data_IF_343786518639
#
_entry.id   IF_343786518639
#
_cell.length_a   1.000
_cell.length_b   1.000
_cell.length_c   1.000
_cell.angle_alpha   90.00
_cell.angle_beta   90.00
_cell.angle_gamma   90.00
#
_symmetry.space_group_name_H-M   'P 1'
#
loop_
_entity.id
_entity.type
_entity.pdbx_description
1 polymer ?
#
# COMPACT_ATOMS: atom_id res chain seq x y z
N UNK A 1 30.25 11.67 -5.40
CA UNK A 1 29.92 10.98 -4.21
C UNK A 1 28.58 11.20 -3.52
N UNK A 2 27.41 10.46 -3.69
CA UNK A 2 26.01 10.03 -3.10
C UNK A 2 26.63 10.40 -1.39
N UNK A 3 25.89 11.14 -0.85
CA UNK A 3 25.96 11.16 0.17
C UNK A 3 24.61 10.09 1.22
N UNK A 4 24.58 9.45 2.20
CA UNK A 4 23.48 8.87 2.72
C UNK A 4 23.24 9.44 4.26
N UNK A 5 22.30 9.89 4.45
CA UNK A 5 21.93 10.69 5.85
C UNK A 5 20.95 9.71 6.23
N UNK A 6 20.77 9.73 7.60
CA UNK A 6 19.78 9.38 8.34
C UNK A 6 19.67 10.24 9.09
N UNK A 7 18.12 10.80 8.97
CA UNK A 7 17.34 11.47 9.23
C UNK A 7 16.57 11.21 10.69
N UNK A 8 16.76 11.93 12.09
CA UNK A 8 16.52 11.40 12.97
C UNK A 8 15.58 12.11 13.74
N UNK A 9 15.29 13.66 13.69
CA UNK A 9 14.97 14.31 14.24
C UNK A 9 13.91 15.07 13.29
N UNK A 10 12.75 15.55 13.94
CA UNK A 10 12.17 16.62 12.82
C UNK A 10 12.20 17.52 12.64
N UNK A 11 13.41 18.07 12.75
CA UNK A 11 14.02 19.44 12.82
C UNK A 11 14.90 19.20 11.22
N UNK A 12 15.64 18.44 11.03
CA UNK A 12 16.47 17.32 10.32
C UNK A 12 15.48 17.41 9.57
N UNK A 13 14.51 16.99 9.83
CA UNK A 13 13.61 16.37 8.81
C UNK A 13 12.95 17.44 7.57
N UNK A 14 12.40 18.58 8.54
CA UNK A 14 12.35 20.13 7.48
C UNK A 14 13.43 20.60 6.83
N UNK A 15 14.47 20.58 7.57
CA UNK A 15 15.64 21.12 6.83
C UNK A 15 16.15 20.74 5.56
N UNK A 16 15.07 19.36 5.35
CA UNK A 16 15.15 18.68 3.99
C UNK A 16 14.65 19.39 2.80
N UNK A 17 13.05 20.59 3.13
CA UNK A 17 12.20 20.59 1.91
C UNK A 17 12.79 22.17 2.07
N UNK A 18 14.04 23.12 3.05
CA UNK A 18 14.42 24.19 2.71
C UNK A 18 15.83 24.13 2.05
N UNK A 19 16.42 22.76 1.91
CA UNK A 19 17.61 22.91 0.93
C UNK A 19 17.13 22.43 -1.00
N UNK A 20 17.66 23.29 -1.25
CA UNK A 20 17.34 23.20 -2.71
C UNK A 20 18.43 22.60 -3.80
N UNK A 21 19.31 22.30 -3.02
CA UNK A 21 19.96 21.00 -3.82
C UNK A 21 19.35 19.67 -4.01
N UNK A 22 19.54 19.01 -5.00
CA UNK A 22 19.20 17.73 -5.95
C UNK A 22 18.76 16.41 -5.03
N UNK A 23 17.93 16.17 -4.18
CA UNK A 23 18.50 14.56 -3.19
C UNK A 23 17.16 13.71 -3.72
N UNK A 24 17.21 12.57 -2.95
CA UNK A 24 16.35 11.49 -3.11
C UNK A 24 15.85 11.47 -1.36
N UNK A 25 14.27 11.39 -0.74
CA UNK A 25 13.96 11.07 0.39
C UNK A 25 13.53 10.10 0.26
N UNK A 26 13.54 9.02 1.32
CA UNK A 26 12.93 7.91 1.53
C UNK A 26 12.49 8.15 2.86
N UNK A 27 11.12 7.87 2.93
CA UNK A 27 10.59 8.35 3.88
C UNK A 27 9.13 7.35 4.31
N UNK A 28 8.80 6.62 5.02
CA UNK A 28 7.67 6.02 5.72
C UNK A 28 6.21 6.99 5.46
N UNK A 29 5.06 6.91 5.74
CA UNK A 29 4.58 5.59 5.39
C UNK A 29 4.20 5.32 3.56
N UNK A 30 3.87 3.86 3.75
CA UNK A 30 4.11 3.48 2.19
C UNK A 30 2.56 4.17 1.56
N UNK A 31 1.61 4.24 1.80
CA UNK A 31 0.41 4.60 1.26
C UNK A 31 0.08 6.15 1.16
N UNK A 32 1.43 7.26 2.07
CA UNK A 32 1.77 8.19 2.47
C UNK A 32 0.45 9.03 2.97
N UNK A 33 -0.02 8.61 3.54
CA UNK A 33 -1.48 8.50 4.62
C UNK A 33 -0.78 9.35 6.29
N UNK A 34 -0.11 8.98 6.43
CA UNK A 34 0.66 9.38 8.01
C UNK A 34 2.20 9.62 7.71
N UNK A 35 2.81 10.10 8.63
CA UNK A 35 4.19 9.97 8.80
C UNK A 35 4.43 11.49 8.01
N UNK A 36 6.52 11.43 8.08
CA UNK A 36 7.33 12.17 7.56
C UNK A 36 7.01 12.58 6.03
N UNK A 37 6.69 11.92 5.14
CA UNK A 37 6.35 11.19 3.99
C UNK A 37 5.37 12.35 3.67
N UNK A 38 4.18 12.61 4.07
CA UNK A 38 3.27 13.32 3.90
C UNK A 38 3.22 14.72 3.87
N UNK A 39 3.99 15.20 5.02
CA UNK A 39 4.60 16.63 4.94
C UNK A 39 5.63 17.07 3.63
N UNK A 40 6.93 15.80 2.88
CA UNK A 40 7.58 16.19 2.27
C UNK A 40 6.77 16.03 0.71
N UNK A 41 5.98 15.39 0.82
CA UNK A 41 4.81 15.12 -0.82
C UNK A 41 3.94 17.22 -0.78
N UNK A 42 3.08 16.95 0.36
CA UNK A 42 2.57 18.92 0.69
C UNK A 42 3.90 19.36 -0.08
N UNK A 43 4.98 19.68 0.65
CA UNK A 43 5.89 20.65 0.30
C UNK A 43 6.30 20.65 -1.04
N UNK A 44 6.29 19.50 -2.00
CA UNK A 44 6.68 19.04 -2.85
C UNK A 44 5.78 18.81 -4.27
N UNK A 45 4.76 18.75 -4.12
CA UNK A 45 3.55 18.64 -5.02
C UNK A 45 3.79 19.36 -5.98
N UNK A 46 3.27 20.15 -5.55
CA UNK A 46 3.54 21.60 -6.40
C UNK A 46 4.34 22.27 -7.39
N UNK A 47 6.20 21.51 -7.22
CA UNK A 47 6.45 21.99 -7.80
C UNK A 47 7.34 20.97 -9.23
N UNK A 48 7.30 21.16 -10.31
CA UNK A 48 7.55 20.45 -11.81
C UNK A 48 8.92 19.80 -11.75
N UNK A 49 9.89 20.16 -11.02
CA UNK A 49 10.63 19.88 -10.97
C UNK A 49 11.12 18.43 -10.09
N UNK A 50 9.77 18.22 -9.36
CA UNK A 50 10.32 17.17 -8.24
C UNK A 50 9.38 16.07 -8.63
N UNK A 51 9.76 14.67 -8.15
CA UNK A 51 9.22 13.42 -8.53
C UNK A 51 8.61 13.15 -7.33
N UNK A 52 7.33 12.51 -7.36
CA UNK A 52 7.10 11.34 -6.05
C UNK A 52 7.15 9.93 -6.38
N UNK A 53 7.69 9.04 -6.12
CA UNK A 53 7.98 7.46 -6.64
C UNK A 53 7.13 6.69 -5.43
N UNK A 54 6.24 5.90 -5.33
CA UNK A 54 5.64 5.28 -4.52
C UNK A 54 5.89 3.62 -4.86
N UNK A 55 6.52 3.32 -3.87
CA UNK A 55 7.03 2.46 -3.37
C UNK A 55 6.19 1.02 -2.87
N UNK A 56 5.61 0.29 -4.08
CA UNK A 56 4.70 -0.68 -3.18
C UNK A 56 2.92 -0.91 -3.25
N UNK A 57 2.26 -1.00 -2.57
CA UNK A 57 0.67 -1.20 -2.85
C UNK A 57 0.43 -0.10 -1.97
N UNK A 58 -0.65 0.84 -2.91
CA UNK A 58 -1.65 1.88 -2.34
C UNK A 58 -3.17 1.78 -2.11
N UNK A 59 -3.63 1.78 -1.26
CA UNK A 59 -5.12 1.32 -1.01
C UNK A 59 -5.67 2.40 -1.93
N UNK A 60 -6.86 2.50 -2.55
CA UNK A 60 -7.07 3.14 -4.09
C UNK A 60 -7.59 5.05 -3.26
N UNK A 61 -8.53 4.55 -1.86
CA UNK A 61 -8.26 6.39 -0.88
C UNK A 61 -7.25 6.94 -0.34
N UNK A 62 -6.31 6.12 0.18
CA UNK A 62 -5.31 6.55 0.50
C UNK A 62 -5.25 8.03 -0.32
N UNK A 63 -4.01 8.65 -0.06
CA UNK A 63 -3.35 9.55 -0.56
C UNK A 63 -2.12 9.39 -1.49
N UNK A 64 -1.44 8.27 -1.29
CA UNK A 64 -0.38 7.61 -2.15
C UNK A 64 -1.45 6.62 -3.74
N UNK A 65 -3.07 6.30 -3.05
CA UNK A 65 -3.72 5.93 -4.22
C UNK A 65 -4.15 6.59 -5.04
N UNK A 66 -4.83 7.76 -4.62
CA UNK A 66 -5.45 8.78 -5.31
C UNK A 66 -4.26 9.42 -5.93
N UNK A 67 -2.50 9.84 -5.76
CA UNK A 67 -1.87 9.91 -6.64
C UNK A 67 -1.36 8.92 -7.48
N UNK A 68 -1.88 7.61 -7.17
CA UNK A 68 -1.38 6.39 -8.33
C UNK A 68 -2.29 6.22 -9.39
N UNK A 69 -3.82 7.45 -9.04
CA UNK A 69 -4.85 7.22 -10.22
C UNK A 69 -4.94 8.52 -10.97
N UNK A 70 -3.58 9.37 -10.63
CA UNK A 70 -3.65 10.70 -11.62
C UNK A 70 -4.41 11.51 -11.19
N UNK A 71 -5.06 11.46 -9.89
CA UNK A 71 -5.72 12.54 -9.36
C UNK A 71 -4.89 14.16 -9.53
N UNK A 72 -5.45 14.81 -10.02
CA UNK A 72 -4.80 16.52 -10.61
C UNK A 72 -5.06 17.81 -9.51
N UNK A 73 -5.90 16.84 -8.05
CA UNK A 73 -6.02 17.85 -7.05
C UNK A 73 -5.51 17.06 -5.87
N UNK A 74 -5.64 16.62 -5.45
CA UNK A 74 -5.26 16.04 -3.52
C UNK A 74 -5.17 16.76 -2.08
N UNK A 75 -6.08 16.67 -1.27
CA UNK A 75 -6.47 16.93 -0.25
C UNK A 75 -5.16 16.49 0.77
N UNK A 76 -3.72 17.50 1.49
CA UNK A 76 -3.01 17.19 2.28
C UNK A 76 -3.33 17.62 3.61
N UNK A 77 -3.49 17.22 4.47
CA UNK A 77 -4.47 17.59 6.00
C UNK A 77 -5.70 18.22 5.60
N UNK A 78 -6.06 19.46 5.66
CA UNK A 78 -6.98 20.32 5.34
C UNK A 78 -7.42 21.24 4.37
N UNK A 79 -5.88 21.34 3.24
CA UNK A 79 -5.91 22.16 2.16
C UNK A 79 -5.92 20.97 0.52
N UNK A 80 -6.34 21.80 -0.19
CA UNK A 80 -6.08 21.15 -1.05
C UNK A 80 -4.94 21.34 -2.27
N UNK A 81 -4.43 20.84 -2.99
CA UNK A 81 -2.97 20.52 -3.24
C UNK A 81 -3.13 20.67 -4.85
N UNK A 82 -2.59 21.46 -6.14
CA UNK A 82 -2.50 20.57 -7.74
C UNK A 82 -1.67 20.15 -7.26
N UNK A 83 -1.70 18.43 -8.27
CA UNK A 83 -0.59 17.48 -8.53
C UNK A 83 0.12 18.16 -9.88
N UNK A 84 0.79 18.54 -9.43
CA UNK A 84 2.00 18.95 -10.55
C UNK A 84 3.04 18.71 -10.77
N UNK A 85 3.82 18.27 -9.17
CA UNK A 85 5.03 16.93 -9.73
C UNK A 85 4.53 15.74 -9.96
N UNK A 86 5.57 15.11 -10.65
CA UNK A 86 5.48 13.74 -11.93
C UNK A 86 4.87 12.80 -10.60
N UNK A 87 4.50 11.89 -10.79
CA UNK A 87 3.65 10.62 -9.97
C UNK A 87 4.15 9.79 -10.61
N UNK A 88 5.31 8.47 -10.31
CA UNK A 88 5.03 7.36 -10.73
C UNK A 88 5.00 6.23 -9.58
N UNK A 89 5.15 4.96 -10.05
CA UNK A 89 5.23 3.95 -8.62
C UNK A 89 5.58 2.58 -9.40
N UNK A 90 6.43 1.68 -8.40
CA UNK A 90 7.01 0.42 -8.67
C UNK A 90 6.15 -0.51 -7.23
N UNK A 91 5.22 -1.20 -8.43
CA UNK A 91 3.93 -2.18 -8.12
C UNK A 91 5.24 -3.15 -7.36
N UNK A 92 6.21 -3.72 -7.86
CA UNK A 92 7.43 -5.01 -7.58
C UNK A 92 7.80 -5.04 -5.92
N UNK A 93 7.68 -3.67 -5.15
CA UNK A 93 8.27 -3.77 -3.85
C UNK A 93 7.22 -3.81 -2.93
N UNK A 94 6.20 -4.43 -3.45
CA UNK A 94 5.17 -4.66 -2.42
C UNK A 94 5.38 -5.79 -1.93
N UNK A 95 5.18 -5.57 -0.33
CA UNK A 95 5.75 -6.73 1.02
C UNK A 95 3.91 -7.74 0.91
N UNK A 96 3.11 -7.44 0.28
CA UNK A 96 2.02 -8.52 0.28
C UNK A 96 2.32 -9.54 -1.15
N UNK A 97 1.38 -10.83 -0.10
CA UNK A 97 1.87 -12.22 -1.62
C UNK A 97 0.68 -11.91 -2.17
N UNK A 98 0.94 -11.84 -3.63
CA UNK A 98 -0.28 -11.85 -4.38
C UNK A 98 -1.22 -13.29 -4.30
N UNK A 99 -1.89 -13.92 -4.91
CA UNK A 99 -2.74 -14.91 -5.27
C UNK A 99 -1.82 -16.15 -5.40
N UNK A 100 -0.62 -16.01 -6.12
CA UNK A 100 0.54 -17.34 -6.47
C UNK A 100 1.00 -17.54 -5.30
N UNK A 101 1.47 -16.60 -4.42
CA UNK A 101 2.22 -16.52 -3.41
C UNK A 101 1.34 -17.51 -2.22
N UNK A 102 0.14 -16.76 -2.08
CA UNK A 102 -0.95 -17.41 -1.35
C UNK A 102 -0.60 -19.25 -1.36
N UNK A 103 -1.18 -19.38 -2.54
CA UNK A 103 -1.54 -20.50 -3.28
C UNK A 103 -0.23 -21.36 -2.78
N UNK A 104 0.86 -20.94 -3.18
CA UNK A 104 2.35 -21.77 -2.67
C UNK A 104 2.46 -21.66 -1.38
N UNK A 105 2.41 -20.76 -0.63
CA UNK A 105 2.23 -21.03 1.16
C UNK A 105 1.42 -22.55 1.30
N UNK A 106 0.06 -22.27 0.98
CA UNK A 106 -0.78 -23.04 1.11
C UNK A 106 -0.54 -24.99 0.50
N UNK A 107 0.40 -24.71 -0.45
CA UNK A 107 1.21 -25.97 -1.13
C UNK A 107 1.31 -27.04 -0.09
N UNK A 108 1.51 -27.21 1.01
CA UNK A 108 1.57 -28.15 1.78
C UNK A 108 0.16 -28.91 2.49
N UNK A 109 -0.67 -27.79 2.72
CA UNK A 109 -1.82 -28.41 3.18
C UNK A 109 -2.44 -29.66 2.01
N UNK A 110 -2.62 -30.39 2.78
CA UNK A 110 -3.82 -31.70 2.70
C UNK A 110 -5.27 -30.90 2.41
N UNK A 111 -5.83 -30.54 1.16
CA UNK A 111 -7.23 -29.63 1.15
C UNK A 111 -8.20 -30.76 1.43
N UNK A 112 -8.12 -31.83 1.33
CA UNK A 112 -9.21 -33.01 1.64
C UNK A 112 -9.15 -33.26 3.74
N UNK A 113 -8.06 -32.67 3.87
CA UNK A 113 -7.82 -33.04 5.71
C UNK A 113 -8.33 -31.55 6.50
N UNK A 114 -8.40 -30.43 5.27
CA UNK A 114 -8.71 -29.55 6.03
C UNK A 114 -10.02 -29.14 6.40
N UNK A 115 -10.73 -28.66 7.46
CA UNK A 115 -12.33 -28.77 7.68
C UNK A 115 -13.02 -27.45 6.71
N UNK A 116 -12.33 -26.56 7.46
CA UNK A 116 -12.53 -25.07 6.90
C UNK A 116 -11.71 -24.23 6.56
N UNK A 117 -12.15 -23.25 5.58
CA UNK A 117 -10.77 -22.30 5.40
C UNK A 117 -11.57 -21.16 5.09
N UNK A 118 -10.92 -19.76 6.20
CA UNK A 118 -11.60 -18.16 6.18
C UNK A 118 -10.63 -17.83 5.43
N UNK A 119 -11.52 -17.07 4.48
CA UNK A 119 -10.63 -15.82 3.89
C UNK A 119 -11.05 -14.52 4.39
N UNK A 120 -10.39 -13.81 4.90
CA UNK A 120 -10.21 -12.78 5.81
C UNK A 120 -9.72 -11.84 5.33
N UNK A 121 -9.74 -10.27 5.70
CA UNK A 121 -8.64 -9.05 5.27
C UNK A 121 -8.54 -9.47 3.62
N UNK A 122 -9.07 -7.96 3.04
CA UNK A 122 -9.25 -7.37 1.81
C UNK A 122 -10.89 -7.10 1.29
N UNK A 123 -10.64 -6.39 0.07
CA UNK A 123 -11.79 -6.29 -0.43
C UNK A 123 -12.39 -7.78 -0.86
N UNK A 124 -13.95 -7.36 -0.66
CA UNK A 124 -14.72 -8.39 -0.67
C UNK A 124 -14.45 -9.21 -2.45
N UNK A 125 -14.71 -8.53 -3.17
CA UNK A 125 -14.58 -8.74 -4.62
C UNK A 125 -12.87 -9.84 -5.06
N UNK A 126 -12.00 -9.20 -4.20
CA UNK A 126 -10.79 -10.00 -3.85
C UNK A 126 -11.08 -11.29 -3.06
N UNK A 127 -11.72 -11.36 -2.29
CA UNK A 127 -11.81 -12.70 -1.67
C UNK A 127 -12.25 -13.26 -2.18
N UNK A 128 -13.43 -12.99 -2.80
CA UNK A 128 -14.38 -13.96 -3.47
C UNK A 128 -13.65 -14.99 -4.40
N UNK A 129 -12.66 -13.87 -5.56
CA UNK A 129 -11.80 -14.45 -6.08
C UNK A 129 -11.20 -15.37 -5.48
N UNK A 130 -10.40 -14.98 -4.52
CA UNK A 130 -9.32 -16.15 -3.96
C UNK A 130 -10.18 -17.40 -3.37
N UNK A 131 -11.20 -16.81 -2.75
CA UNK A 131 -12.06 -18.05 -2.08
C UNK A 131 -12.59 -19.45 -3.45
N UNK A 132 -12.64 -18.90 -4.70
CA UNK A 132 -12.87 -19.66 -5.40
C UNK A 132 -12.01 -20.69 -6.36
N UNK A 133 -10.77 -19.60 -6.03
CA UNK A 133 -9.57 -20.45 -6.72
C UNK A 133 -8.90 -21.44 -5.46
N UNK A 134 -9.50 -21.32 -4.15
CA UNK A 134 -8.86 -22.44 -2.95
C UNK A 134 -10.01 -23.56 -3.14
N UNK A 135 -11.48 -23.24 -3.85
CA UNK A 135 -12.82 -24.05 -4.10
C UNK A 135 -11.58 -25.18 -5.04
N UNK A 136 -11.24 -24.58 -6.17
CA UNK A 136 -10.77 -25.39 -7.38
C UNK A 136 -9.51 -26.08 -6.85
N UNK A 137 -8.85 -26.01 -5.88
CA UNK A 137 -8.01 -26.12 -5.32
C UNK A 137 -8.13 -27.50 -4.48
N UNK A 138 -9.39 -27.71 -4.00
CA UNK A 138 -10.08 -29.05 -3.76
C UNK A 138 -10.35 -28.64 -2.12
N UNK A 139 -9.93 -27.14 -1.66
CA UNK A 139 -10.64 -27.38 -0.68
C UNK A 139 -12.20 -26.63 -0.30
N UNK A 140 -12.75 -27.67 0.99
CA UNK A 140 -14.71 -28.05 0.17
C UNK A 140 -15.44 -27.05 0.83
N UNK A 141 -14.67 -26.62 2.23
CA UNK A 141 -15.49 -25.18 2.89
C UNK A 141 -14.48 -24.34 2.86
N UNK A 142 -14.64 -22.92 1.86
CA UNK A 142 -14.63 -21.67 1.90
C UNK A 142 -15.25 -20.74 2.37
N UNK A 143 -15.00 -20.35 3.31
CA UNK A 143 -15.93 -19.26 3.78
C UNK A 143 -15.37 -17.59 3.53
N UNK A 144 -16.11 -16.92 3.37
CA UNK A 144 -15.43 -15.47 3.44
C UNK A 144 -16.75 -14.86 4.22
N UNK A 145 -16.44 -14.62 5.90
CA UNK A 145 -17.22 -14.30 6.56
C UNK A 145 -17.25 -12.76 6.03
N UNK A 146 -19.05 -12.45 6.77
CA UNK A 146 -19.75 -11.31 7.08
C UNK A 146 -18.75 -10.79 8.24
N UNK A 147 -18.68 -8.99 8.18
CA UNK A 147 -18.29 -8.26 9.73
C UNK A 147 -19.27 -8.33 10.64
N UNK A 148 -18.42 -9.21 11.79
CA UNK A 148 -19.36 -9.53 13.11
C UNK A 148 -19.98 -10.90 13.31
N UNK A 149 -19.95 -11.64 11.78
CA UNK A 149 -20.57 -12.88 11.64
C UNK A 149 -19.47 -13.69 12.81
N UNK A 150 -20.22 -14.82 13.16
CA UNK A 150 -19.73 -15.87 14.04
C UNK A 150 -19.80 -17.40 13.74
N UNK A 151 -18.87 -18.09 14.18
CA UNK A 151 -18.66 -19.41 13.54
C UNK A 151 -18.25 -20.50 14.52
N UNK A 152 -19.12 -21.30 14.60
CA UNK A 152 -18.87 -22.45 15.78
C UNK A 152 -17.79 -23.55 15.34
N UNK A 153 -16.34 -23.54 15.70
CA UNK A 153 -15.50 -24.28 14.98
C UNK A 153 -16.08 -25.89 15.62
N UNK A 154 -16.13 -26.88 14.97
CA UNK A 154 -16.05 -28.36 15.36
C UNK A 154 -15.03 -28.84 15.20
#
# INVERSE_FOLDING_TARGET
>A
MYKRQHIKTVDESKALNEDLHPKVIISASGMADAGRVKHHIKNNIENPKCAILLAGYCEPHSLGGRLMNGQKEVRIYSETYPVIAKVGSIKSMSAHGDYEDLMQFLACQNPLAVKQVFVVHGEAEVQDHFAERLRKKGFKEVIVPEMHETFVMQ
#
